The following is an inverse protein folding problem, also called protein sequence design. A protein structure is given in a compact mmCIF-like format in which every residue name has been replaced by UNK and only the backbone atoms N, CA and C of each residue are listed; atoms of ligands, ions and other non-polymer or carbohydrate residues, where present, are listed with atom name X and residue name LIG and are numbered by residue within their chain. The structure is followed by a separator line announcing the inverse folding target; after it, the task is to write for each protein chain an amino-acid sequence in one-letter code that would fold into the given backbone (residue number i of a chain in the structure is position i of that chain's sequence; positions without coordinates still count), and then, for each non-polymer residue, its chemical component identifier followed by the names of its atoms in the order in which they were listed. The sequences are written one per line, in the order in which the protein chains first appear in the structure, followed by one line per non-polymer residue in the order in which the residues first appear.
data_IF_622514335469
#
_entry.id   IF_622514335469
#
_cell.length_a   1.000
_cell.length_b   1.000
_cell.length_c   1.000
_cell.angle_alpha   90.00
_cell.angle_beta   90.00
_cell.angle_gamma   90.00
#
_symmetry.space_group_name_H-M   'P 1'
#
loop_
_entity.id
_entity.type
_entity.pdbx_description
1 polymer ?
#
# COMPACT_ATOMS: atom_id res chain seq x y z
N UNK A 1 4.87 2.85 23.66
CA UNK A 1 4.39 1.49 23.65
C UNK A 1 3.97 1.11 22.04
N UNK A 2 5.38 -0.22 22.57
CA UNK A 2 5.28 -0.84 20.81
C UNK A 2 3.29 -1.23 21.00
N UNK A 3 2.59 -1.24 19.97
CA UNK A 3 1.41 -1.98 20.07
C UNK A 3 1.42 -2.75 19.41
N UNK A 4 1.52 -4.28 19.51
CA UNK A 4 1.50 -5.92 18.80
C UNK A 4 0.24 -5.75 18.25
N UNK A 5 -0.24 -6.13 17.23
CA UNK A 5 -1.46 -6.46 16.80
C UNK A 5 -0.59 -8.03 16.30
N UNK A 6 -1.17 -8.89 16.78
CA UNK A 6 -0.84 -10.43 16.41
C UNK A 6 -1.99 -10.86 15.31
N UNK A 7 -1.65 -11.04 13.99
CA UNK A 7 -2.52 -11.43 13.68
C UNK A 7 -2.04 -13.04 13.29
N UNK A 8 -2.56 -14.14 14.29
CA UNK A 8 -2.30 -15.18 14.44
C UNK A 8 -2.83 -16.36 13.84
N UNK A 9 -3.42 -16.31 12.49
CA UNK A 9 -4.15 -16.76 11.51
C UNK A 9 -2.61 -17.08 10.16
N UNK A 10 -1.49 -16.62 10.68
CA UNK A 10 -0.15 -16.56 9.61
C UNK A 10 0.64 -16.95 9.91
N UNK A 11 1.04 -16.90 11.41
CA UNK A 11 2.06 -17.18 12.08
C UNK A 11 3.51 -16.20 12.15
N UNK A 12 2.75 -14.95 11.67
CA UNK A 12 3.41 -13.50 11.57
C UNK A 12 2.99 -12.85 13.09
N UNK A 13 4.50 -12.17 13.32
CA UNK A 13 4.35 -10.81 14.36
C UNK A 13 4.89 -9.84 13.86
N UNK A 14 4.24 -8.99 13.59
CA UNK A 14 4.70 -7.44 13.36
C UNK A 14 4.80 -6.59 14.57
N UNK A 15 5.62 -5.25 14.74
CA UNK A 15 6.04 -4.47 15.20
C UNK A 15 5.86 -3.32 14.87
N UNK A 16 5.56 -2.45 14.98
CA UNK A 16 6.05 -1.21 14.16
C UNK A 16 6.99 -0.28 14.93
N UNK A 17 8.28 0.60 14.24
CA UNK A 17 9.10 0.87 14.03
C UNK A 17 8.81 2.64 15.24
N UNK A 18 9.60 2.71 16.22
CA UNK A 18 8.95 4.18 16.92
C UNK A 18 9.06 5.29 16.22
N UNK A 19 10.34 5.05 15.22
CA UNK A 19 10.90 6.22 14.84
C UNK A 19 10.58 6.65 13.04
N UNK A 20 10.38 5.43 12.73
CA UNK A 20 9.83 5.33 11.55
C UNK A 20 8.50 5.01 10.92
N UNK A 21 8.00 4.91 11.92
CA UNK A 21 6.53 3.89 11.53
C UNK A 21 6.61 3.10 10.55
N UNK A 22 7.68 2.14 10.48
CA UNK A 22 7.29 1.19 9.57
C UNK A 22 7.24 -0.02 10.66
N UNK A 23 6.07 -1.08 9.28
CA UNK A 23 5.98 -1.92 10.10
C UNK A 23 7.19 -3.60 9.55
N UNK A 24 7.53 -3.96 10.80
CA UNK A 24 8.60 -4.92 11.07
C UNK A 24 7.83 -6.26 11.14
N UNK A 25 7.85 -7.52 10.47
CA UNK A 25 7.05 -8.60 10.56
C UNK A 25 8.04 -9.63 10.72
N UNK A 26 8.59 -10.42 11.71
CA UNK A 26 8.36 -11.89 11.98
C UNK A 26 7.65 -13.07 11.52
N UNK A 27 7.87 -13.87 10.40
CA UNK A 27 7.12 -15.19 9.88
C UNK A 27 7.86 -16.11 10.53
N UNK A 28 6.77 -17.03 10.86
CA UNK A 28 7.27 -18.53 11.55
C UNK A 28 7.26 -18.60 13.02
N UNK A 29 6.53 -17.43 13.62
CA UNK A 29 6.85 -17.19 14.84
C UNK A 29 6.88 -18.43 16.21
N UNK A 30 6.05 -19.32 15.48
CA UNK A 30 5.89 -20.50 16.57
C UNK A 30 7.42 -21.11 16.85
N UNK A 31 7.80 -20.80 15.55
CA UNK A 31 9.71 -21.42 15.89
C UNK A 31 10.73 -20.96 16.47
N UNK A 32 10.30 -19.74 16.79
CA UNK A 32 11.50 -18.80 17.68
C UNK A 32 10.98 -19.03 19.12
N UNK A 33 10.02 -19.20 19.90
CA UNK A 33 9.48 -19.78 20.74
C UNK A 33 10.30 -20.84 21.20
N UNK A 34 10.73 -21.83 20.24
CA UNK A 34 11.41 -22.73 20.66
C UNK A 34 12.76 -22.75 21.04
N UNK A 35 13.61 -21.55 21.07
CA UNK A 35 14.74 -20.79 21.34
C UNK A 35 14.73 -19.91 22.63
N UNK A 36 13.73 -20.14 23.49
CA UNK A 36 13.08 -19.35 24.74
C UNK A 36 14.06 -17.92 24.62
N UNK A 37 13.18 -17.19 23.76
CA UNK A 37 13.57 -15.76 23.02
C UNK A 37 12.64 -15.16 24.74
N UNK A 38 13.30 -13.94 24.69
CA UNK A 38 12.62 -12.69 25.93
C UNK A 38 12.17 -11.65 24.32
N UNK A 39 10.80 -10.73 25.07
CA UNK A 39 10.03 -10.23 24.64
C UNK A 39 11.01 -8.49 24.02
N UNK A 40 12.00 -8.60 25.19
CA UNK A 40 13.22 -7.34 25.10
C UNK A 40 13.56 -7.55 23.97
N UNK A 41 14.44 -8.21 23.79
CA UNK A 41 15.43 -8.88 22.84
C UNK A 41 14.92 -8.70 21.25
N UNK A 42 13.45 -8.77 20.73
CA UNK A 42 13.01 -7.79 19.86
C UNK A 42 12.86 -6.31 19.43
N UNK A 43 12.66 -6.19 20.48
CA UNK A 43 12.72 -4.24 21.20
C UNK A 43 14.20 -3.67 20.66
N UNK A 44 15.42 -4.35 20.56
CA UNK A 44 16.57 -3.77 20.17
C UNK A 44 16.59 -3.68 18.23
N UNK A 45 16.38 -5.12 17.87
CA UNK A 45 16.56 -5.28 16.57
C UNK A 45 15.21 -4.17 15.90
N UNK A 46 14.51 -3.62 16.82
CA UNK A 46 13.17 -2.89 16.11
C UNK A 46 13.50 -1.20 16.29
N UNK A 47 14.54 -1.14 17.22
CA UNK A 47 15.21 0.05 17.72
C UNK A 47 16.75 0.70 17.15
N UNK A 48 17.02 -0.14 16.24
CA UNK A 48 18.05 0.21 15.79
C UNK A 48 17.76 0.87 14.14
N UNK A 49 18.49 2.16 14.47
CA UNK A 49 17.60 3.11 13.89
C UNK A 49 18.62 3.92 12.54
N UNK A 50 18.98 2.67 11.43
CA UNK A 50 19.37 2.94 10.41
C UNK A 50 19.22 1.81 9.50
N UNK A 51 18.73 2.26 8.18
CA UNK A 51 19.25 0.70 7.07
C UNK A 51 20.82 1.01 6.13
N UNK A 52 20.95 2.01 6.86
CA UNK A 52 22.66 1.74 7.10
C UNK A 52 23.54 1.41 7.44
N UNK A 53 23.21 1.44 8.71
CA UNK A 53 24.25 0.25 9.49
C UNK A 53 23.71 -1.13 9.20
N UNK A 54 22.95 -1.73 8.40
CA UNK A 54 22.74 -3.19 7.56
C UNK A 54 24.03 -3.02 6.50
N UNK A 55 24.28 -2.20 5.58
CA UNK A 55 25.38 -2.43 4.85
C UNK A 55 26.79 -2.32 5.42
N UNK A 56 26.96 -2.87 6.65
CA UNK A 56 28.22 -3.08 7.21
C UNK A 56 28.22 -4.85 7.96
N UNK A 57 27.19 -5.61 7.64
CA UNK A 57 27.50 -6.86 8.13
C UNK A 57 27.52 -7.67 6.99
N UNK A 58 28.46 -7.89 6.64
CA UNK A 58 28.90 -9.24 5.51
C UNK A 58 29.25 -10.55 6.81
N UNK A 59 28.67 -10.22 8.01
CA UNK A 59 29.18 -11.27 8.92
C UNK A 59 28.58 -12.31 10.03
N UNK A 60 27.18 -11.85 9.76
CA UNK A 60 26.18 -12.43 10.59
C UNK A 60 25.36 -13.93 9.12
N UNK A 61 25.75 -15.01 9.79
CA UNK A 61 24.55 -15.86 8.72
C UNK A 61 23.34 -15.36 8.95
N UNK A 62 22.88 -15.03 7.42
CA UNK A 62 20.67 -14.96 7.34
C UNK A 62 20.38 -16.24 7.89
N UNK A 63 19.97 -16.67 9.23
CA UNK A 63 19.10 -17.68 9.63
C UNK A 63 17.91 -17.77 8.32
N UNK A 64 17.88 -19.10 8.39
CA UNK A 64 16.51 -19.29 7.77
C UNK A 64 15.52 -19.33 7.99
N UNK A 65 14.83 -18.31 7.72
CA UNK A 65 13.60 -17.94 8.57
C UNK A 65 13.36 -16.04 8.39
N UNK A 66 14.51 -15.58 8.34
CA UNK A 66 14.07 -14.25 8.76
C UNK A 66 14.60 -13.00 7.25
N UNK A 67 13.11 -13.04 7.25
CA UNK A 67 13.16 -11.90 5.83
C UNK A 67 12.19 -10.17 6.82
N UNK A 68 13.10 -9.14 6.24
CA UNK A 68 13.08 -7.79 6.83
C UNK A 68 12.27 -7.65 5.77
N UNK A 69 10.83 -7.20 6.12
CA UNK A 69 9.64 -6.84 5.26
C UNK A 69 10.07 -5.39 5.26
N UNK A 70 10.65 -5.03 4.98
CA UNK A 70 11.20 -3.30 4.53
C UNK A 70 10.11 -2.44 3.29
N UNK A 71 9.02 -1.93 4.08
CA UNK A 71 8.27 -1.55 3.17
C UNK A 71 8.93 -0.59 1.73
N UNK A 72 9.94 -0.82 1.96
CA UNK A 72 10.74 0.64 1.06
C UNK A 72 11.27 0.18 -0.12
N UNK A 73 11.34 -1.04 -0.46
CA UNK A 73 12.04 -0.89 -2.50
C UNK A 73 10.86 -1.52 -3.10
N UNK A 74 9.80 -0.47 -3.48
CA UNK A 74 8.68 -0.62 -4.61
C UNK A 74 7.43 -0.72 -4.13
N UNK A 75 6.92 -0.82 -2.52
CA UNK A 75 5.08 -0.53 -2.61
C UNK A 75 4.71 0.62 -2.26
N UNK A 76 3.48 0.73 -2.33
CA UNK A 76 3.22 2.16 -2.10
C UNK A 76 2.83 2.09 -0.94
N UNK A 77 3.33 3.37 -0.30
CA UNK A 77 3.24 3.90 1.13
C UNK A 77 1.42 4.16 1.70
N UNK A 78 1.19 3.74 2.98
CA UNK A 78 0.22 4.19 3.50
C UNK A 78 -0.53 5.64 3.44
N UNK A 79 0.71 6.96 3.40
CA UNK A 79 0.47 8.01 3.38
C UNK A 79 0.41 8.48 1.67
N UNK A 80 0.73 7.99 0.80
CA UNK A 80 0.76 8.13 -0.56
C UNK A 80 -0.43 7.32 -0.79
N UNK A 81 -1.24 6.13 -0.50
CA UNK A 81 -2.68 5.95 -0.76
C UNK A 81 -3.56 6.99 -0.01
N UNK A 82 -3.43 7.32 1.33
CA UNK A 82 -3.97 8.31 1.89
C UNK A 82 -4.06 9.55 0.43
N UNK A 83 -3.16 10.07 0.37
CA UNK A 83 -3.25 11.42 -0.66
C UNK A 83 -4.28 11.41 -1.78
N UNK A 84 -3.71 9.98 -2.33
CA UNK A 84 -4.83 9.21 -4.02
C UNK A 84 -6.39 9.35 -3.47
N UNK A 85 -6.50 8.72 -2.17
CA UNK A 85 -7.51 8.88 -1.79
C UNK A 85 -8.51 9.97 -1.50
N UNK A 86 -7.39 10.81 -0.66
CA UNK A 86 -7.89 12.45 -0.97
C UNK A 86 -8.25 13.40 -2.10
N UNK A 87 -7.32 12.98 -3.44
CA UNK A 87 -7.47 13.78 -4.33
C UNK A 87 -9.17 13.53 -4.97
N UNK A 88 -9.03 11.95 -4.89
CA UNK A 88 -10.48 11.52 -5.29
C UNK A 88 -11.44 12.12 -5.13
N UNK A 89 -11.70 11.93 -3.56
CA UNK A 89 -13.43 11.90 -2.93
C UNK A 89 -13.27 12.59 -2.16
N UNK A 90 -11.89 13.17 -1.34
CA UNK A 90 -11.52 14.00 0.00
C UNK A 90 -11.38 12.80 0.98
N UNK A 91 -10.95 11.53 0.62
CA UNK A 91 -11.53 10.13 1.32
C UNK A 91 -12.34 9.63 1.92
N UNK A 92 -13.55 10.06 0.73
CA UNK A 92 -15.25 10.09 1.47
C UNK A 92 -15.43 8.44 1.49
N UNK A 93 -15.36 7.88 2.53
CA UNK A 93 -15.45 6.20 2.34
C UNK A 93 -17.50 5.74 2.13
N UNK A 94 -18.25 6.82 2.04
CA UNK A 94 -19.42 6.85 1.91
C UNK A 94 -19.38 7.12 0.56
N UNK A 95 -19.21 7.28 -0.61
CA UNK A 95 -18.99 7.23 -1.76
C UNK A 95 -19.41 6.29 -2.55
N UNK A 96 -20.63 6.18 -3.34
CA UNK A 96 -21.06 4.63 -4.07
C UNK A 96 -20.52 5.19 -5.52
N UNK A 97 -21.25 4.48 -6.23
CA UNK A 97 -20.78 4.28 -7.96
C UNK A 97 -21.05 5.86 -8.41
N UNK A 98 -20.33 6.32 -8.64
CA UNK A 98 -20.45 8.07 -9.77
C UNK A 98 -20.04 7.95 -11.12
N UNK A 99 -21.73 8.05 -11.74
CA UNK A 99 -21.06 8.05 -13.69
C UNK A 99 -21.26 9.25 -14.18
N UNK A 100 -20.06 9.89 -14.51
CA UNK A 100 -20.43 11.51 -15.14
C UNK A 100 -20.34 10.97 -16.45
N UNK A 101 -20.48 10.42 -17.13
CA UNK A 101 -21.29 10.03 -18.25
C UNK A 101 -22.00 8.36 -18.49
N UNK A 102 -22.47 8.21 -19.90
CA UNK A 102 -23.57 6.71 -19.73
C UNK A 102 -22.86 5.89 -19.60
N UNK A 103 -21.49 5.53 -20.29
CA UNK A 103 -20.90 4.27 -20.41
C UNK A 103 -19.87 4.05 -19.56
N UNK A 104 -19.27 4.94 -18.38
CA UNK A 104 -18.84 4.21 -17.66
C UNK A 104 -18.87 4.89 -16.00
N UNK A 105 -18.89 4.14 -15.15
CA UNK A 105 -19.11 4.52 -13.43
C UNK A 105 -17.48 4.14 -12.52
N UNK A 106 -17.47 4.95 -11.64
CA UNK A 106 -16.37 4.90 -10.99
C UNK A 106 -16.76 4.56 -9.31
N UNK A 107 -16.38 3.82 -8.74
CA UNK A 107 -17.14 3.50 -7.12
C UNK A 107 -15.73 3.59 -5.70
N UNK A 108 -16.76 4.04 -4.92
CA UNK A 108 -15.66 3.95 -3.68
C UNK A 108 -14.84 5.56 -3.63
N UNK A 109 -13.92 5.20 -2.54
CA UNK A 109 -12.92 6.44 -2.39
C UNK A 109 -12.17 6.75 -3.08
N UNK A 110 -11.68 5.68 -3.77
CA UNK A 110 -10.74 5.69 -4.59
C UNK A 110 -11.18 6.02 -6.46
N UNK A 111 -12.40 5.82 -6.56
CA UNK A 111 -13.07 6.31 -7.60
C UNK A 111 -12.51 5.24 -8.52
N UNK A 112 -12.59 4.27 -8.40
CA UNK A 112 -12.11 2.88 -9.50
C UNK A 112 -13.13 2.21 -10.17
N UNK A 113 -12.57 2.07 -11.33
CA UNK A 113 -13.24 1.94 -12.28
C UNK A 113 -13.43 -0.13 -12.82
N UNK A 114 -14.49 -0.22 -13.20
CA UNK A 114 -14.05 -1.57 -13.20
C UNK A 114 -12.84 -2.16 -13.95
N UNK A 115 -12.37 -2.13 -15.34
CA UNK A 115 -11.28 -1.97 -15.92
C UNK A 115 -10.23 -1.53 -14.80
N UNK A 116 -9.76 -0.64 -13.97
CA UNK A 116 -8.75 -1.09 -13.02
C UNK A 116 -8.72 -2.09 -12.29
N UNK A 117 -10.12 -2.26 -11.39
CA UNK A 117 -10.05 -3.87 -10.97
C UNK A 117 -10.20 -4.79 -11.03
N UNK A 118 -10.59 -5.11 -12.41
CA UNK A 118 -10.09 -6.44 -13.39
C UNK A 118 -8.80 -6.33 -13.57
N UNK A 119 -8.20 -4.85 -13.71
CA UNK A 119 -6.21 -5.44 -14.27
C UNK A 119 -5.61 -5.63 -13.32
N UNK A 120 -6.36 -5.05 -11.60
CA UNK A 120 -5.53 -5.20 -10.24
C UNK A 120 -5.89 -7.23 -9.89
N UNK A 121 -6.40 -7.56 -10.71
CA UNK A 121 -6.18 -8.96 -10.27
C UNK A 121 -8.27 -9.29 -9.76
N UNK A 122 -8.81 -8.50 -9.78
CA UNK A 122 -10.04 -8.46 -8.93
C UNK A 122 -10.57 -9.45 -8.21
N UNK A 123 -9.53 -8.70 -6.90
CA UNK A 123 -9.55 -8.78 -5.61
C UNK A 123 -11.22 -8.59 -4.85
N UNK A 124 -11.73 -9.43 -3.90
CA UNK A 124 -13.22 -9.36 -3.62
C UNK A 124 -13.15 -10.01 -1.76
N UNK A 125 -14.15 -8.81 -1.63
CA UNK A 125 -14.20 -9.35 0.01
C UNK A 125 -13.95 -11.07 0.17
N UNK A 126 -13.66 -11.19 1.56
CA UNK A 126 -13.44 -12.96 1.97
C UNK A 126 -14.59 -13.77 1.75
N UNK A 127 -14.61 -14.49 1.07
CA UNK A 127 -15.65 -15.66 0.54
C UNK A 127 -16.34 -15.32 -0.37
N UNK A 128 -16.04 -14.30 -0.92
CA UNK A 128 -16.64 -13.69 -2.23
C UNK A 128 -16.20 -14.14 -3.71
N UNK A 129 -16.86 -14.20 -4.90
CA UNK A 129 -16.07 -14.59 -5.96
C UNK A 129 -15.87 -13.78 -6.98
N UNK A 130 -14.79 -13.39 -8.00
CA UNK A 130 -14.44 -12.11 -8.92
C UNK A 130 -15.22 -12.37 -9.99
N UNK A 131 -16.01 -13.51 -9.87
CA UNK A 131 -17.40 -13.28 -11.47
C UNK A 131 -18.75 -13.00 -11.06
N UNK A 132 -18.72 -13.04 -9.45
CA UNK A 132 -20.03 -12.17 -9.19
C UNK A 132 -20.65 -11.12 -9.60
N UNK A 133 -21.94 -11.12 -10.10
CA UNK A 133 -22.44 -9.61 -10.55
C UNK A 133 -22.20 -8.86 -9.13
N UNK A 134 -22.03 -7.57 -9.51
CA UNK A 134 -21.42 -6.82 -8.15
C UNK A 134 -20.39 -6.81 -7.35
N UNK A 135 -19.27 -7.59 -7.64
CA UNK A 135 -18.46 -8.37 -6.70
C UNK A 135 -17.16 -6.65 -7.07
N UNK A 136 -17.31 -6.22 -8.08
CA UNK A 136 -16.30 -5.21 -7.94
C UNK A 136 -16.66 -4.12 -7.18
N UNK A 137 -18.22 -3.16 -7.03
CA UNK A 137 -18.95 -2.57 -6.58
C UNK A 137 -18.75 -2.93 -4.87
N UNK A 138 -19.01 -4.14 -4.83
CA UNK A 138 -18.83 -4.53 -2.82
C UNK A 138 -17.37 -4.48 -2.60
N UNK A 139 -16.39 -4.70 -3.74
CA UNK A 139 -15.07 -4.35 -2.93
C UNK A 139 -14.40 -3.29 -3.32
N UNK A 140 -14.98 -2.29 -4.49
CA UNK A 140 -14.03 -0.91 -4.39
C UNK A 140 -14.79 -0.05 -3.34
N UNK A 141 -16.07 -0.52 -2.79
CA UNK A 141 -16.55 0.60 -1.66
C UNK A 141 -16.37 0.09 -0.21
N UNK A 142 -15.83 -1.26 -0.18
CA UNK A 142 -14.76 -1.29 0.84
C UNK A 142 -13.48 -0.90 0.95
N UNK A 143 -13.55 -0.28 2.53
CA UNK A 143 -11.82 0.68 2.46
C UNK A 143 -10.50 -0.60 2.53
N UNK A 144 -10.75 -1.77 3.16
CA UNK A 144 -9.61 -2.86 3.01
C UNK A 144 -9.81 -3.00 1.46
N UNK A 145 -10.38 -3.62 0.57
CA UNK A 145 -10.37 -4.16 -0.53
C UNK A 145 -10.07 -3.44 -1.44
N UNK A 146 -10.73 -2.14 -1.46
CA UNK A 146 -10.35 -0.86 -2.01
C UNK A 146 -8.92 -0.68 -2.06
N UNK A 147 -8.15 -0.20 -0.84
CA UNK A 147 -6.72 -0.52 -1.03
C UNK A 147 -6.01 -1.57 -1.43
N UNK A 148 -6.61 -3.03 -1.44
CA UNK A 148 -5.65 -3.98 -2.09
C UNK A 148 -5.82 -3.95 -3.46
N UNK A 149 -6.91 -3.40 -4.00
CA UNK A 149 -6.74 -3.11 -5.31
C UNK A 149 -5.82 -2.10 -5.91
N UNK A 150 -5.82 -0.98 -5.52
CA UNK A 150 -4.99 -0.13 -5.39
C UNK A 150 -3.84 -0.48 -5.12
N UNK A 151 -2.84 -0.97 -4.40
CA UNK A 151 -1.53 -1.82 -4.33
C UNK A 151 -1.66 -3.14 -5.19
N UNK A 152 -2.98 -3.93 -5.46
CA UNK A 152 -2.29 -4.50 -6.73
C UNK A 152 -1.92 -4.06 -8.10
N UNK A 153 -2.92 -3.26 -8.18
CA UNK A 153 -2.80 -2.25 -9.91
C UNK A 153 -1.82 -1.59 -9.35
N UNK A 154 -0.54 -0.84 -8.85
CA UNK A 154 0.62 -0.66 -8.56
C UNK A 154 1.41 -1.61 -8.88
N UNK A 155 1.39 -2.32 -7.98
CA UNK A 155 2.87 -3.91 -8.29
C UNK A 155 2.52 -4.07 -10.01
N UNK A 156 1.79 -3.74 -10.46
CA UNK A 156 1.59 -4.40 -11.61
C UNK A 156 1.95 -3.20 -12.78
N UNK A 157 1.45 -2.01 -12.80
CA UNK A 157 1.74 -1.09 -13.59
C UNK A 157 3.30 0.16 -12.81
N UNK A 158 3.96 -0.13 -11.79
CA UNK A 158 4.73 0.59 -11.65
C UNK A 158 5.84 0.90 -12.52
N UNK A 159 5.70 1.98 -12.70
CA UNK A 159 7.48 2.46 -13.97
C UNK A 159 7.17 4.32 -13.58
N UNK A 160 8.32 4.64 -14.04
CA UNK A 160 8.79 6.03 -13.95
C UNK A 160 7.87 6.80 -15.28
N UNK A 161 6.78 7.73 -14.48
CA UNK A 161 5.87 8.48 -15.39
C UNK A 161 6.26 9.60 -15.42
N UNK A 162 7.29 10.39 -14.58
CA UNK A 162 7.32 11.97 -14.47
C UNK A 162 8.74 12.11 -15.40
N UNK A 163 9.34 10.92 -15.42
CA UNK A 163 11.13 10.65 -15.97
C UNK A 163 12.27 11.49 -15.49
N UNK A 164 12.20 11.16 -13.63
CA UNK A 164 12.94 11.75 -12.71
C UNK A 164 13.73 10.70 -12.37
N UNK A 165 13.54 9.63 -13.10
CA UNK A 165 14.36 8.46 -12.49
C UNK A 165 14.09 7.77 -10.73
N UNK A 166 13.03 7.91 -10.43
CA UNK A 166 12.47 7.12 -9.21
C UNK A 166 10.81 6.36 -9.81
N UNK A 167 10.20 5.39 -8.91
CA UNK A 167 8.53 4.88 -9.02
C UNK A 167 8.64 5.29 -7.38
N UNK A 168 8.18 6.38 -7.32
CA UNK A 168 7.32 7.00 -5.78
C UNK A 168 5.83 7.35 -5.95
N UNK A 169 5.66 8.16 -5.05
CA UNK A 169 4.08 8.55 -4.94
C UNK A 169 3.60 9.29 -6.33
N UNK A 170 4.46 10.26 -6.43
CA UNK A 170 4.13 11.16 -7.84
C UNK A 170 3.74 9.97 -9.13
N UNK A 171 4.96 9.15 -9.29
CA UNK A 171 3.92 8.31 -10.47
C UNK A 171 2.57 7.45 -10.15
N UNK A 172 2.80 6.91 -8.60
CA UNK A 172 1.26 6.25 -8.23
C UNK A 172 0.32 7.15 -8.69
N UNK A 173 -0.07 8.37 -8.16
CA UNK A 173 -0.92 9.10 -8.43
C UNK A 173 -1.08 9.26 -10.08
N UNK A 174 -0.20 9.12 -11.02
CA UNK A 174 -0.38 9.42 -11.99
C UNK A 174 -0.98 8.31 -12.98
N UNK A 175 -0.39 7.25 -12.57
CA UNK A 175 -1.10 5.53 -13.09
C UNK A 175 -2.50 5.72 -12.55
N UNK A 176 -2.92 5.82 -11.25
CA UNK A 176 -4.36 6.06 -10.56
C UNK A 176 -4.76 6.67 -11.69
N UNK A 177 -4.76 7.71 -12.06
CA UNK A 177 -5.30 8.96 -12.59
C UNK A 177 -5.47 8.56 -14.19
N UNK A 178 -4.62 7.95 -14.64
CA UNK A 178 -4.60 8.12 -16.41
C UNK A 178 -4.50 6.75 -16.76
N UNK A 179 -4.11 5.54 -15.51
CA UNK A 179 -3.75 4.20 -16.31
C UNK A 179 -2.71 3.98 -16.17
N UNK A 180 -2.35 2.61 -16.40
CA UNK A 180 -0.88 2.25 -16.15
C UNK A 180 0.15 2.41 -17.44
N UNK A 181 -0.59 2.60 -18.83
CA UNK A 181 -0.30 3.06 -19.79
C UNK A 181 -0.82 4.53 -20.28
N UNK A 182 -1.22 5.31 -19.56
CA UNK A 182 -1.19 6.40 -19.96
C UNK A 182 -0.80 6.82 -19.08
N UNK A 183 0.23 6.84 -18.10
CA UNK A 183 0.32 7.76 -16.98
C UNK A 183 1.49 8.65 -16.92
N UNK A 184 2.06 8.89 -18.16
CA UNK A 184 2.69 10.20 -19.26
C UNK A 184 2.12 11.30 -19.49
N UNK A 185 0.59 11.26 -19.64
CA UNK A 185 -0.29 12.15 -19.90
C UNK A 185 0.25 13.19 -18.63
N UNK A 186 -0.39 14.41 -18.82
CA UNK A 186 0.00 15.62 -18.21
C UNK A 186 -1.22 15.56 -17.13
N UNK A 187 -1.31 15.80 -15.84
CA UNK A 187 -2.21 16.14 -14.40
C UNK A 187 -2.43 17.29 -14.06
N UNK A 188 -1.20 17.92 -14.18
CA UNK A 188 -0.67 18.81 -13.56
C UNK A 188 -1.96 20.41 -13.41
N UNK A 189 -2.38 20.43 -14.66
CA UNK A 189 -3.58 21.46 -14.39
C UNK A 189 -5.22 20.42 -13.70
N UNK A 190 -5.08 19.47 -13.71
CA UNK A 190 -6.53 18.79 -12.97
C UNK A 190 -6.70 19.29 -11.61
N UNK A 191 -7.81 19.27 -10.98
CA UNK A 191 -8.32 19.24 -9.76
C UNK A 191 -8.04 18.61 -8.57
N UNK A 192 -7.88 17.06 -9.08
CA UNK A 192 -6.87 15.75 -8.47
C UNK A 192 -5.68 15.89 -8.59
N UNK A 193 -4.86 16.29 -9.34
CA UNK A 193 -3.18 16.65 -9.01
C UNK A 193 -3.19 17.73 -7.43
N UNK A 194 -3.92 18.51 -8.25
CA UNK A 194 -3.61 19.48 -7.25
C UNK A 194 -4.60 19.35 -5.81
N UNK A 195 -5.31 18.39 -5.70
CA UNK A 195 -5.14 18.36 -4.30
C UNK A 195 -4.47 17.12 -3.33
N UNK A 196 -3.90 16.25 -4.67
CA UNK A 196 -3.22 15.41 -3.99
C UNK A 196 -1.63 16.06 -3.87
N UNK A 197 -1.24 16.96 -4.42
CA UNK A 197 -0.08 18.02 -3.74
C UNK A 197 -0.31 18.70 -2.79
N UNK A 198 -1.44 18.88 -2.53
CA UNK A 198 -1.93 20.00 -1.49
C UNK A 198 -1.81 18.52 0.55
N UNK A 199 -1.81 17.67 -0.07
CA UNK A 199 -2.25 16.19 1.11
C UNK A 199 -0.44 15.82 1.14
N UNK A 200 0.20 16.05 -0.22
CA UNK A 200 1.80 15.73 -0.16
C UNK A 200 2.65 16.82 0.48
N UNK A 201 2.14 17.88 0.22
CA UNK A 201 3.01 19.01 1.16
C UNK A 201 2.50 19.02 2.44
N UNK A 202 1.70 18.43 3.57
CA UNK A 202 1.12 18.03 4.93
C UNK A 202 1.44 16.46 4.98
N UNK A 203 2.02 15.45 4.85
CA UNK A 203 2.36 14.22 5.21
C UNK A 203 3.35 13.90 4.05
N UNK A 204 5.02 13.20 4.80
CA UNK A 204 5.77 12.39 4.02
C UNK A 204 4.82 11.21 3.20
N UNK A 205 4.98 10.99 1.73
CA UNK A 205 4.31 9.98 0.85
C UNK A 205 5.41 8.94 1.03
N UNK A 206 7.19 8.84 0.89
CA UNK A 206 8.02 8.60 0.35
C UNK A 206 8.98 7.88 1.38
#
# INVERSE_FOLDING_TARGET
MVRFEVKEKENIVCGVTADTQNYVCCKNWDKMQEYDWEPSEFDWYLNSSSADDQKGQDSYPLWPGFEVLNPSDGDITPNCLGCICESGTKCNISVTCISPWPEAYWCGPFLISWAYWSDAGKPVLAGDDPTRKGAFEACVQDVDCSVNTVKAYMTRFKQDCNDDGRIDCEDYVRIHRNGGYGCKAPIEETQYYKNFQTCKNIVPTD
#
